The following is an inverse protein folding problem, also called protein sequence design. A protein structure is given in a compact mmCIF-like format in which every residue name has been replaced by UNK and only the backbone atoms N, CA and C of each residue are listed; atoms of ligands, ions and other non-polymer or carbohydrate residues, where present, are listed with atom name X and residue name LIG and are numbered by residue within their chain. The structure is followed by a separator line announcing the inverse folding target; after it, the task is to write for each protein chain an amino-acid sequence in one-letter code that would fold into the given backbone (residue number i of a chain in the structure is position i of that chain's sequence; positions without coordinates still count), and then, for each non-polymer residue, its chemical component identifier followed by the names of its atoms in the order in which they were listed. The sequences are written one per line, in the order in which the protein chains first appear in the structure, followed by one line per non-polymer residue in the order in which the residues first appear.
data_IF_039029921455
#
_entry.id   IF_039029921455
#
_cell.length_a   1.000
_cell.length_b   1.000
_cell.length_c   1.000
_cell.angle_alpha   90.00
_cell.angle_beta   90.00
_cell.angle_gamma   90.00
#
_symmetry.space_group_name_H-M   'P 1'
#
loop_
_entity.id
_entity.type
_entity.pdbx_description
1 polymer ?
#
# COMPACT_ATOMS: atom_id res chain seq x y z
N UNK A 1 22.04 10.89 16.89
CA UNK A 1 21.44 9.49 16.87
C UNK A 1 21.41 8.77 15.82
N UNK A 2 22.86 7.60 16.20
CA UNK A 2 23.15 6.33 15.36
C UNK A 2 21.72 5.88 14.73
N UNK A 3 21.21 5.88 13.48
CA UNK A 3 19.77 5.04 13.18
C UNK A 3 20.26 3.28 13.33
N UNK A 4 19.64 2.91 13.94
CA UNK A 4 19.49 1.59 14.54
C UNK A 4 19.12 0.41 13.26
N UNK A 5 20.17 -0.59 12.69
CA UNK A 5 20.01 -1.28 11.43
C UNK A 5 18.55 -2.16 12.12
N UNK A 6 18.36 -2.58 11.32
CA UNK A 6 17.20 -4.02 11.50
C UNK A 6 17.90 -5.51 11.49
N UNK A 7 17.16 -6.05 12.09
CA UNK A 7 18.03 -7.74 12.20
C UNK A 7 18.91 -8.03 10.56
N UNK A 8 19.64 -8.82 10.45
CA UNK A 8 20.71 -9.69 9.39
C UNK A 8 18.92 -10.22 8.68
N UNK A 9 19.05 -10.39 7.42
CA UNK A 9 17.92 -11.01 6.55
C UNK A 9 16.61 -10.58 6.04
N UNK A 10 16.76 -9.11 6.89
CA UNK A 10 15.45 -8.35 6.35
C UNK A 10 15.78 -7.11 5.66
N UNK A 11 15.37 -6.13 4.46
CA UNK A 11 15.16 -5.62 3.88
C UNK A 11 14.29 -4.32 4.55
N UNK A 12 15.44 -2.94 4.70
CA UNK A 12 14.95 -1.52 5.01
C UNK A 12 13.21 -1.70 4.16
N UNK A 13 12.72 -1.73 3.27
CA UNK A 13 12.01 -2.03 2.64
C UNK A 13 10.56 -2.67 2.83
N UNK A 14 10.67 -4.10 3.72
CA UNK A 14 9.97 -5.27 4.13
C UNK A 14 9.31 -4.80 5.41
N UNK A 15 10.56 -4.17 6.29
CA UNK A 15 10.13 -3.55 7.86
C UNK A 15 9.43 -2.28 7.82
N UNK A 16 9.69 -1.37 6.72
CA UNK A 16 8.94 0.27 6.53
C UNK A 16 7.20 -0.55 6.32
N UNK A 17 7.33 -1.26 5.04
CA UNK A 17 6.15 -1.82 4.62
C UNK A 17 5.48 -2.28 6.14
N UNK A 18 5.74 -3.14 6.67
CA UNK A 18 5.22 -3.83 8.34
C UNK A 18 4.50 -2.47 8.96
N UNK A 19 5.86 -1.43 9.07
CA UNK A 19 5.23 -0.24 10.23
C UNK A 19 3.88 0.44 9.86
N UNK A 20 4.09 0.77 8.09
CA UNK A 20 2.72 1.50 7.63
C UNK A 20 1.72 0.62 7.48
N UNK A 21 1.15 -0.75 7.37
CA UNK A 21 0.29 -1.45 7.44
C UNK A 21 0.03 -1.85 8.72
N UNK A 22 0.32 -1.58 9.73
CA UNK A 22 0.31 -1.43 11.31
C UNK A 22 0.17 0.19 11.65
N UNK A 23 0.76 0.77 10.86
CA UNK A 23 -0.04 2.09 11.20
C UNK A 23 -1.35 2.69 10.89
N UNK A 24 -2.27 1.76 9.72
CA UNK A 24 -3.29 1.96 8.73
C UNK A 24 -4.46 0.88 9.65
N UNK A 25 -3.76 0.16 10.75
CA UNK A 25 -4.49 -1.35 11.47
C UNK A 25 -4.98 -2.00 10.39
N UNK A 26 -3.92 -2.51 9.39
CA UNK A 26 -4.49 -3.40 8.59
C UNK A 26 -4.78 -4.81 8.99
N UNK A 27 -5.59 -5.86 8.28
CA UNK A 27 -5.30 -7.22 8.94
C UNK A 27 -3.93 -8.09 9.05
N UNK A 28 -3.44 -8.64 10.02
CA UNK A 28 -2.33 -9.50 9.42
C UNK A 28 -2.27 -10.49 8.28
N UNK A 29 -3.65 -10.79 8.16
CA UNK A 29 -3.78 -11.67 6.77
C UNK A 29 -3.10 -10.58 5.43
N UNK A 30 -3.19 -9.49 5.84
CA UNK A 30 -2.44 -8.84 4.67
C UNK A 30 -0.82 -8.57 4.39
N UNK A 31 -0.40 -9.27 5.60
CA UNK A 31 1.34 -9.42 5.42
C UNK A 31 1.55 -10.32 4.44
N UNK A 32 2.44 -10.16 3.48
CA UNK A 32 2.83 -11.10 2.47
C UNK A 32 3.57 -12.29 3.31
N UNK A 33 4.05 -13.13 2.74
CA UNK A 33 4.95 -13.99 3.58
C UNK A 33 6.43 -13.95 3.81
N UNK A 34 6.91 -12.79 3.20
CA UNK A 34 8.48 -12.76 4.02
C UNK A 34 8.26 -11.57 4.94
N UNK A 35 7.21 -10.61 5.54
CA UNK A 35 6.94 -10.54 6.09
C UNK A 35 6.23 -10.61 7.65
N UNK A 36 5.80 -11.58 7.30
CA UNK A 36 5.13 -12.23 8.61
C UNK A 36 6.06 -13.17 8.84
N UNK A 37 6.92 -13.83 7.86
CA UNK A 37 8.29 -14.75 8.26
C UNK A 37 9.09 -13.65 9.22
N UNK A 38 9.75 -12.73 8.71
CA UNK A 38 10.06 -11.71 9.65
C UNK A 38 9.83 -11.95 11.18
N UNK A 39 8.16 -11.45 11.45
CA UNK A 39 8.02 -11.25 12.90
C UNK A 39 8.14 -12.02 13.74
N UNK A 40 7.76 -13.47 13.16
CA UNK A 40 7.54 -14.91 13.90
C UNK A 40 8.73 -14.88 14.10
N UNK A 41 10.24 -14.41 13.03
CA UNK A 41 11.75 -14.97 13.40
C UNK A 41 12.49 -14.22 14.11
N UNK A 42 11.59 -13.53 15.36
CA UNK A 42 12.65 -12.64 15.95
C UNK A 42 12.30 -10.78 15.53
N UNK A 43 11.80 -10.71 14.52
CA UNK A 43 11.00 -9.27 13.92
C UNK A 43 10.35 -8.81 15.08
N UNK A 44 9.46 -9.44 15.85
CA UNK A 44 8.03 -8.73 17.02
C UNK A 44 9.19 -8.16 17.77
N UNK A 45 10.62 -9.02 18.31
CA UNK A 45 11.28 -8.98 19.43
C UNK A 45 11.77 -7.46 19.66
N UNK A 46 12.35 -7.47 18.27
CA UNK A 46 13.23 -6.21 18.07
C UNK A 46 12.30 -4.75 17.85
N UNK A 47 11.43 -5.08 17.43
CA UNK A 47 10.42 -4.17 17.52
C UNK A 47 9.95 -3.45 19.21
N UNK A 48 9.72 -4.68 19.92
CA UNK A 48 9.72 -4.37 21.78
C UNK A 48 10.70 -3.54 22.09
N UNK A 49 12.03 -4.00 21.58
CA UNK A 49 12.85 -3.66 22.30
C UNK A 49 13.28 -2.33 21.81
N UNK A 50 12.87 -1.87 20.33
CA UNK A 50 13.58 -0.93 19.65
C UNK A 50 12.92 0.10 19.41
N UNK A 51 11.09 0.19 19.09
CA UNK A 51 10.09 0.91 18.41
C UNK A 51 8.84 0.38 19.50
N UNK A 52 8.81 -0.06 21.03
CA UNK A 52 7.52 -0.89 21.60
C UNK A 52 6.09 -0.03 21.00
N UNK A 53 5.88 1.61 21.12
CA UNK A 53 4.92 2.03 20.61
C UNK A 53 4.26 1.33 19.34
N UNK A 54 5.06 0.52 18.41
CA UNK A 54 5.00 -0.14 16.91
C UNK A 54 4.49 -1.65 17.11
N UNK A 55 5.49 -2.07 18.27
CA UNK A 55 5.54 -3.28 18.24
C UNK A 55 3.89 -3.48 19.28
N UNK A 56 2.95 -2.45 19.54
CA UNK A 56 2.15 -2.81 20.26
C UNK A 56 0.98 -3.15 19.06
N UNK A 57 0.85 -1.87 18.23
CA UNK A 57 0.14 -1.92 16.65
C UNK A 57 0.62 -2.79 15.87
N UNK A 58 2.11 -3.66 15.78
CA UNK A 58 1.42 -4.57 15.21
C UNK A 58 1.36 -6.04 15.54
N UNK A 59 1.30 -6.22 17.27
CA UNK A 59 0.72 -7.57 17.55
C UNK A 59 -1.38 -7.21 17.50
N UNK A 60 -1.12 -5.96 17.51
CA UNK A 60 -3.04 -6.01 17.34
C UNK A 60 -3.35 -6.13 15.86
N UNK A 61 -2.35 -5.79 15.13
CA UNK A 61 -2.07 -5.73 13.41
C UNK A 61 -1.94 -7.72 12.90
N UNK A 62 -1.33 -8.19 14.07
CA UNK A 62 -1.51 -9.40 13.73
C UNK A 62 -2.33 -10.51 14.31
N UNK A 63 -3.11 -9.68 15.51
CA UNK A 63 -4.55 -10.57 15.80
C UNK A 63 -5.76 -10.10 15.29
N UNK A 64 -5.92 -9.12 14.57
CA UNK A 64 -6.72 -8.78 13.48
C UNK A 64 -6.70 -9.92 12.25
N UNK A 65 -8.15 -10.34 11.80
CA UNK A 65 -8.77 -11.24 10.85
C UNK A 65 -9.46 -10.08 10.41
N UNK A 66 -9.38 -10.21 8.45
CA UNK A 66 -10.39 -9.25 7.82
C UNK A 66 -9.57 -10.22 6.59
N UNK A 67 -10.95 -10.03 5.60
CA UNK A 67 -10.80 -10.63 4.19
C UNK A 67 -9.68 -9.97 3.81
N UNK A 68 -8.80 -10.82 2.63
CA UNK A 68 -8.52 -10.11 1.60
C UNK A 68 -8.80 -10.36 0.31
N UNK A 69 -9.51 -9.58 0.01
CA UNK A 69 -10.73 -10.07 -1.16
C UNK A 69 -9.75 -9.97 -2.62
N UNK A 70 -8.85 -9.50 -2.47
CA UNK A 70 -7.94 -9.16 -3.65
C UNK A 70 -7.35 -10.29 -4.97
N UNK A 71 -7.88 -10.29 -5.74
CA UNK A 71 -6.88 -11.32 -6.98
C UNK A 71 -5.96 -9.71 -7.31
N UNK A 72 -5.18 -10.04 -7.61
CA UNK A 72 -3.96 -8.83 -8.42
C UNK A 72 -3.74 -8.86 -9.71
N UNK A 73 -4.56 -10.09 -10.61
CA UNK A 73 -4.65 -10.05 -11.93
C UNK A 73 -5.68 -9.27 -12.39
N UNK A 74 -6.77 -9.66 -11.45
CA UNK A 74 -8.46 -9.16 -11.51
C UNK A 74 -8.10 -7.32 -11.52
N UNK A 75 -7.49 -6.64 -10.54
CA UNK A 75 -6.87 -5.74 -10.39
C UNK A 75 -5.99 -5.35 -11.41
N UNK A 76 -5.07 -5.48 -12.06
CA UNK A 76 -4.04 -5.65 -12.86
C UNK A 76 -5.26 -5.38 -14.54
N UNK A 77 -5.76 -5.54 -14.77
CA UNK A 77 -7.07 -6.15 -15.56
C UNK A 77 -7.74 -4.53 -15.84
N UNK A 78 -8.27 -4.58 -14.12
CA UNK A 78 -9.45 -3.02 -14.00
C UNK A 78 -8.16 -1.95 -14.54
N UNK A 79 -7.34 -1.91 -13.67
CA UNK A 79 -6.17 -0.72 -14.02
C UNK A 79 -6.05 -0.38 -15.64
N UNK A 80 -5.62 -1.75 -16.28
CA UNK A 80 -5.19 -1.35 -17.50
C UNK A 80 -6.97 -1.58 -18.33
N UNK A 81 -7.85 -1.51 -18.28
CA UNK A 81 -8.93 -1.04 -18.99
C UNK A 81 -9.13 0.64 -18.65
N UNK A 82 -9.03 0.90 -17.43
CA UNK A 82 -8.92 2.41 -17.03
C UNK A 82 -7.88 2.90 -17.78
N UNK A 83 -6.36 2.75 -17.83
CA UNK A 83 -5.80 2.98 -18.86
C UNK A 83 -5.90 3.62 -20.17
N UNK A 84 -6.80 2.10 -20.69
CA UNK A 84 -6.80 2.20 -22.41
C UNK A 84 -8.05 3.37 -22.26
N UNK A 85 -9.44 3.08 -21.58
CA UNK A 85 -10.36 4.36 -21.73
C UNK A 85 -9.98 5.65 -21.54
N UNK A 86 -9.32 6.09 -20.42
CA UNK A 86 -8.80 7.41 -20.11
C UNK A 86 -7.38 7.94 -20.71
N UNK A 87 -6.93 6.96 -21.91
CA UNK A 87 -6.38 7.07 -22.99
C UNK A 87 -4.19 7.83 -21.87
N UNK A 88 -4.24 7.07 -20.90
CA UNK A 88 -3.05 7.56 -20.19
C UNK A 88 -1.86 7.05 -21.30
N UNK A 89 -1.12 7.89 -21.02
CA UNK A 89 0.29 7.61 -21.16
C UNK A 89 1.23 6.84 -20.45
N UNK A 90 1.05 5.73 -20.27
CA UNK A 90 2.00 4.87 -19.23
C UNK A 90 1.92 3.27 -19.56
N UNK A 91 3.02 3.08 -19.48
CA UNK A 91 2.95 0.90 -19.64
C UNK A 91 1.96 0.32 -18.87
N UNK A 92 1.29 -0.86 -19.60
CA UNK A 92 0.47 -1.58 -18.54
C UNK A 92 1.04 -1.81 -17.38
N UNK A 93 0.09 -2.28 -16.02
CA UNK A 93 0.40 -2.38 -14.71
C UNK A 93 0.34 -3.80 -14.93
N UNK A 94 1.47 -4.47 -14.29
CA UNK A 94 1.56 -5.98 -13.67
C UNK A 94 0.49 -6.18 -12.50
N UNK A 95 0.64 -7.35 -12.45
CA UNK A 95 0.09 -7.88 -10.98
C UNK A 95 1.03 -7.59 -10.19
N UNK A 96 1.87 -7.68 -9.97
CA UNK A 96 3.20 -7.25 -9.40
C UNK A 96 2.94 -5.88 -8.43
N UNK A 97 2.58 -5.17 -9.49
CA UNK A 97 2.42 -3.43 -9.16
C UNK A 97 1.50 -3.18 -8.11
N UNK A 98 0.49 -4.20 -8.42
CA UNK A 98 -0.62 -3.72 -7.73
C UNK A 98 -0.80 -4.38 -6.36
N UNK A 99 0.19 -5.44 -6.47
CA UNK A 99 0.43 -5.89 -5.15
C UNK A 99 1.60 -5.52 -4.22
N UNK A 100 2.62 -4.59 -5.07
CA UNK A 100 3.44 -3.54 -4.23
C UNK A 100 2.94 -2.70 -3.73
N UNK A 101 1.59 -2.04 -4.01
CA UNK A 101 0.88 -0.74 -3.46
C UNK A 101 -0.46 -1.71 -2.05
N UNK A 102 -0.76 -2.79 -3.05
CA UNK A 102 -1.62 -2.87 -1.67
C UNK A 102 -1.20 -3.32 -0.28
N UNK A 103 0.13 -3.81 -0.23
CA UNK A 103 1.03 -4.81 0.62
C UNK A 103 2.00 -3.68 1.28
N UNK A 104 1.90 -2.37 0.58
CA UNK A 104 2.39 -1.37 0.94
C UNK A 104 4.28 -1.35 0.77
N UNK A 105 4.66 -2.24 0.21
CA UNK A 105 6.00 -2.10 -0.78
C UNK A 105 6.83 -1.23 -1.55
N UNK A 106 5.58 -0.55 -1.76
CA UNK A 106 6.17 0.79 -2.14
C UNK A 106 5.16 2.13 -1.19
N UNK A 107 6.31 2.80 -0.89
CA UNK A 107 6.66 3.78 -0.40
C UNK A 107 5.57 5.19 0.10
N UNK A 108 4.24 5.36 0.38
CA UNK A 108 3.82 6.26 -0.35
C UNK A 108 3.93 7.77 0.50
N UNK A 109 4.64 7.47 1.64
CA UNK A 109 5.29 9.02 2.26
C UNK A 109 6.53 9.43 1.26
N UNK A 110 7.28 8.50 0.53
CA UNK A 110 7.99 8.60 -0.54
C UNK A 110 7.90 8.86 -1.74
N UNK A 111 6.91 8.47 -2.28
CA UNK A 111 6.74 8.13 -3.95
C UNK A 111 5.78 9.60 -4.62
N UNK A 112 6.41 9.97 -5.38
CA UNK A 112 5.46 11.07 -6.12
C UNK A 112 5.53 10.59 -7.39
N UNK A 113 5.43 9.23 -7.28
CA UNK A 113 5.17 8.53 -9.56
C UNK A 113 3.98 8.47 -9.47
N UNK A 114 3.33 9.47 -10.44
CA UNK A 114 2.56 9.23 -11.01
C UNK A 114 1.53 7.96 -11.65
N UNK A 115 2.53 6.82 -12.25
CA UNK A 115 2.20 5.33 -12.04
C UNK A 115 1.63 5.04 -10.78
N UNK A 116 2.47 5.37 -9.72
CA UNK A 116 1.84 4.74 -8.53
C UNK A 116 0.80 5.00 -7.90
N UNK A 117 0.47 6.24 -7.90
CA UNK A 117 -0.79 7.31 -7.81
C UNK A 117 -1.49 6.91 -8.47
N UNK A 118 -1.83 6.45 -9.79
CA UNK A 118 -2.90 5.48 -10.54
C UNK A 118 -3.28 4.19 -10.21
N UNK A 119 -2.61 3.82 -9.88
CA UNK A 119 -2.71 2.49 -9.05
C UNK A 119 -3.59 2.43 -8.16
N UNK A 120 -2.90 3.09 -6.94
CA UNK A 120 -3.32 3.27 -5.74
C UNK A 120 -4.90 4.27 -5.82
N UNK A 121 -5.06 5.40 -7.07
CA UNK A 121 -6.60 5.86 -7.12
C UNK A 121 -7.45 4.67 -7.84
N UNK A 122 -6.96 3.52 -8.20
CA UNK A 122 -7.74 2.98 -9.27
C UNK A 122 -7.85 1.55 -8.00
N UNK A 123 -7.46 1.07 -7.53
CA UNK A 123 -7.60 0.27 -6.33
C UNK A 123 -8.39 0.81 -5.36
N UNK A 124 -8.48 2.23 -5.17
CA UNK A 124 -9.38 2.67 -3.95
C UNK A 124 -10.84 2.75 -4.74
N UNK A 125 -10.47 3.26 -6.56
CA UNK A 125 -12.30 2.96 -7.05
C UNK A 125 -12.94 1.79 -7.37
N UNK A 126 -12.16 1.22 -7.20
CA UNK A 126 -12.32 -0.67 -7.56
C UNK A 126 -12.75 -0.98 -6.15
N UNK A 127 -12.54 -0.37 -4.64
CA UNK A 127 -13.30 -0.79 -3.71
C UNK A 127 -14.57 -0.05 -3.52
N UNK A 128 -14.60 0.92 -3.54
CA UNK A 128 -16.03 1.50 -4.08
C UNK A 128 -16.82 1.18 -4.68
N UNK A 129 -16.64 0.73 -6.03
CA UNK A 129 -17.53 0.42 -7.29
C UNK A 129 -18.00 -1.02 -6.58
N UNK A 130 -17.08 -2.29 -5.96
CA UNK A 130 -17.47 -3.26 -4.85
C UNK A 130 -18.15 -3.06 -3.83
N UNK A 131 -18.32 -1.91 -3.03
CA UNK A 131 -19.06 -1.84 -1.50
C UNK A 131 -20.26 -0.90 -2.51
N UNK A 132 -20.58 -0.44 -3.69
CA UNK A 132 -21.88 -0.34 -4.10
C UNK A 132 -22.51 -1.30 -4.49
N UNK A 133 -21.92 -2.38 -4.90
CA UNK A 133 -22.72 -3.48 -5.00
C UNK A 133 -23.03 -4.34 -4.41
N UNK A 134 -22.69 -4.09 -2.87
CA UNK A 134 -23.07 -4.75 -1.90
C UNK A 134 -22.21 -5.78 -1.13
N UNK A 135 -21.06 -5.48 -2.02
CA UNK A 135 -19.70 -6.54 -1.19
C UNK A 135 -18.82 -5.30 -0.08
N UNK A 136 -19.14 -5.83 1.07
CA UNK A 136 -18.99 -5.70 2.50
C UNK A 136 -17.63 -5.88 3.06
N UNK A 137 -16.42 -6.63 2.26
CA UNK A 137 -15.11 -7.25 2.55
C UNK A 137 -14.67 -5.82 1.76
N UNK A 138 -15.04 -5.41 1.03
CA UNK A 138 -14.26 -4.34 0.24
C UNK A 138 -14.36 -3.12 1.52
N UNK A 139 -14.97 -2.76 2.43
CA UNK A 139 -14.89 -1.68 3.76
C UNK A 139 -13.32 -1.28 4.52
N UNK A 140 -12.61 -2.18 4.84
CA UNK A 140 -11.76 -2.72 5.63
C UNK A 140 -10.94 -1.68 4.04
N UNK A 141 -10.11 -2.59 3.27
CA UNK A 141 -9.78 -1.98 2.09
C UNK A 141 -9.97 -0.75 1.12
N UNK A 142 -10.72 -0.10 0.96
CA UNK A 142 -11.67 0.83 1.09
C UNK A 142 -10.66 2.47 1.98
N UNK A 143 -11.14 1.97 2.85
CA UNK A 143 -10.52 3.04 4.16
C UNK A 143 -8.50 2.89 4.18
N UNK A 144 -8.05 1.57 4.16
CA UNK A 144 -6.69 1.53 4.06
C UNK A 144 -6.22 2.29 2.83
N UNK A 145 -7.19 1.99 1.77
CA UNK A 145 -6.56 2.97 0.65
C UNK A 145 -6.59 4.31 0.58
N UNK A 146 -7.86 4.73 1.20
CA UNK A 146 -7.94 5.80 1.08
C UNK A 146 -6.63 6.73 1.96
N UNK A 147 -6.46 6.42 2.88
CA UNK A 147 -5.05 6.38 3.65
C UNK A 147 -3.78 6.39 2.94
N UNK A 148 -3.75 5.68 2.10
CA UNK A 148 -2.68 5.24 1.55
C UNK A 148 -2.61 6.70 0.80
N UNK A 149 -3.45 6.89 -0.14
CA UNK A 149 -3.64 8.01 -1.31
C UNK A 149 -3.73 9.57 -0.39
N UNK A 150 -4.21 9.62 1.02
CA UNK A 150 -3.62 11.10 1.48
C UNK A 150 -2.48 11.16 1.90
N UNK A 151 -1.52 9.83 2.41
CA UNK A 151 -0.19 10.16 2.76
C UNK A 151 0.46 10.82 1.28
N UNK A 152 0.20 9.99 0.04
CA UNK A 152 0.61 10.35 -1.43
C UNK A 152 0.52 11.93 -1.79
N UNK A 153 -0.54 12.39 -1.29
CA UNK A 153 -0.87 13.42 -1.75
C UNK A 153 -0.42 14.48 -1.48
N UNK A 154 -0.06 14.39 0.12
CA UNK A 154 0.45 15.38 0.72
C UNK A 154 2.50 15.19 0.55
N UNK A 155 2.49 14.34 0.27
CA UNK A 155 4.22 13.64 -0.06
C UNK A 155 4.03 14.91 -1.44
N UNK A 156 3.10 14.57 -2.42
CA UNK A 156 3.00 14.88 -3.96
C UNK A 156 3.21 16.63 -3.50
N UNK A 157 2.26 17.02 -2.79
CA UNK A 157 1.86 18.57 -2.67
C UNK A 157 2.77 19.56 -2.13
N UNK A 158 3.76 18.39 -1.02
CA UNK A 158 5.35 18.62 0.04
C UNK A 158 6.33 19.13 -1.70
N UNK A 159 6.53 18.17 -2.78
CA UNK A 159 7.48 17.70 -3.69
C UNK A 159 7.17 18.62 -5.35
N UNK A 160 6.01 18.83 -5.43
CA UNK A 160 5.74 19.59 -6.33
C UNK A 160 4.73 20.32 -6.70
N UNK A 161 4.17 20.56 -5.50
CA UNK A 161 2.52 21.50 -5.35
C UNK A 161 1.67 21.21 -5.52
N UNK A 162 0.26 22.00 -5.81
CA UNK A 162 -0.81 21.19 -5.55
C UNK A 162 -1.22 20.82 -7.25
N UNK A 163 -0.70 19.54 -7.54
CA UNK A 163 -0.45 19.22 -8.46
C UNK A 163 -1.51 18.36 -9.01
N UNK A 164 -2.27 17.92 -9.93
CA UNK A 164 -2.75 16.49 -10.04
C UNK A 164 -1.87 15.35 -10.86
N UNK A 165 -1.56 14.02 -10.00
CA UNK A 165 -0.76 13.24 -10.79
C UNK A 165 -1.10 12.62 -11.84
N UNK A 166 -2.44 13.07 -11.98
CA UNK A 166 -2.80 11.84 -13.47
C UNK A 166 -3.23 12.93 -14.24
N UNK A 167 -2.59 14.31 -14.54
CA UNK A 167 -2.51 15.06 -15.70
C UNK A 167 -1.33 15.07 -16.22
N UNK A 168 0.15 14.47 -15.48
CA UNK A 168 1.26 14.27 -16.01
C UNK A 168 1.07 13.01 -16.83
N UNK A 169 0.37 11.66 -16.78
CA UNK A 169 -0.21 10.95 -17.72
C UNK A 169 -1.00 10.73 -18.67
N UNK A 170 -1.61 12.00 -18.68
CA UNK A 170 -2.16 12.72 -19.96
C UNK A 170 -1.45 13.86 -20.91
N UNK A 171 -0.48 13.94 -20.34
CA UNK A 171 -0.07 15.57 -21.20
C UNK A 171 1.70 15.23 -21.51
N UNK A 172 1.85 14.02 -21.24
CA UNK A 172 3.01 13.53 -21.78
C UNK A 172 2.81 12.82 -23.21
N UNK A 173 2.79 13.72 -23.93
CA UNK A 173 3.40 13.47 -25.37
C UNK A 173 4.61 13.83 -25.33
#
# INVERSE_FOLDING_TARGET
MTRKKYPPGITTKVAKSIELLAMVEAPGSWLSRDQYKFLMTGGLDWYKEHKPHLAEKIEEMLKRKGPFPFDFYELADYINKRIKKEKLNVNEVLPVETEAVIRFKRDPFLSSSPKVYLIADSIYKYCKEQLKKGNKAYEIPEKIMGKYLEWMNLNIERTKGDVNPLDELRNKK
#
